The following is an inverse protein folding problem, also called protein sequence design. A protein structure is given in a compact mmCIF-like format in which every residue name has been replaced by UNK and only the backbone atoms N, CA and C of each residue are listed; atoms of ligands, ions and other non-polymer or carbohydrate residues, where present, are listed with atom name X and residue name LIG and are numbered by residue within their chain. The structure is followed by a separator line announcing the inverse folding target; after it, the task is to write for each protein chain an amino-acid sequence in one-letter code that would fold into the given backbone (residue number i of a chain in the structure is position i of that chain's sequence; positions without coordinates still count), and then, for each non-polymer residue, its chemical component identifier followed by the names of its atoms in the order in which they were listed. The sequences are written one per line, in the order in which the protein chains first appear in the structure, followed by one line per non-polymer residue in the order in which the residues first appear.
data_IF_878071848104
#
_entry.id   IF_878071848104
#
_cell.length_a   1.000
_cell.length_b   1.000
_cell.length_c   1.000
_cell.angle_alpha   90.00
_cell.angle_beta   90.00
_cell.angle_gamma   90.00
#
_symmetry.space_group_name_H-M   'P 1'
#
loop_
_entity.id
_entity.type
_entity.pdbx_description
1 polymer ?
#
# COMPACT_ATOMS: atom_id res chain seq x y z
N UNK A 1 -5.48 -1.22 -2.85
CA UNK A 1 -5.19 -0.26 -2.51
C UNK A 1 -5.77 1.38 -2.41
N UNK A 2 -6.83 1.38 -2.68
CA UNK A 2 -7.73 3.21 -2.26
C UNK A 2 -8.38 2.87 -0.83
N UNK A 3 -8.79 2.21 -0.46
CA UNK A 3 -9.27 1.29 0.91
C UNK A 3 -7.93 1.93 2.24
N UNK A 4 -6.65 0.83 1.58
CA UNK A 4 -5.41 1.21 2.48
C UNK A 4 -4.87 2.47 2.79
N UNK A 5 -4.78 2.85 1.31
CA UNK A 5 -4.31 4.26 1.37
C UNK A 5 -5.31 5.46 2.22
N UNK A 6 -6.49 5.39 1.89
CA UNK A 6 -7.76 5.95 2.70
C UNK A 6 -7.87 5.47 4.23
N UNK A 7 -7.21 4.15 4.90
CA UNK A 7 -7.65 3.75 6.32
C UNK A 7 -5.96 5.12 6.41
N UNK A 8 -5.16 4.54 6.02
CA UNK A 8 -4.44 5.43 6.71
C UNK A 8 -4.14 7.29 7.01
N UNK A 9 -5.16 7.69 5.67
CA UNK A 9 -5.60 9.02 5.78
C UNK A 9 -6.34 9.04 7.22
N UNK A 10 -7.64 8.60 6.98
CA UNK A 10 -8.55 8.56 8.30
C UNK A 10 -7.87 8.42 9.59
N UNK A 11 -6.84 7.58 9.61
CA UNK A 11 -5.99 7.57 11.10
C UNK A 11 -5.11 9.00 11.22
N UNK A 12 -4.91 9.78 9.93
CA UNK A 12 -4.45 10.85 10.71
C UNK A 12 -2.86 9.98 9.94
N UNK A 13 -2.68 8.97 9.63
CA UNK A 13 -1.52 8.72 8.69
C UNK A 13 -1.64 9.41 7.30
N UNK A 14 -0.55 10.26 7.04
CA UNK A 14 -0.71 11.22 5.22
C UNK A 14 -0.13 9.83 4.28
N UNK A 15 -0.64 9.72 3.12
CA UNK A 15 -0.62 8.89 2.32
C UNK A 15 0.05 9.71 1.09
N UNK A 16 1.02 8.66 0.02
CA UNK A 16 1.51 8.93 -0.85
C UNK A 16 0.70 9.56 -1.66
N UNK A 17 1.92 10.64 -2.36
CA UNK A 17 2.05 11.81 -2.89
C UNK A 17 1.19 12.77 -1.93
N UNK A 18 0.61 12.93 -0.92
CA UNK A 18 0.27 13.84 -0.53
C UNK A 18 0.72 14.84 -0.23
N UNK A 19 2.81 14.57 0.23
CA UNK A 19 3.18 15.12 0.35
C UNK A 19 3.31 16.84 -0.52
N UNK A 20 3.01 16.14 -1.71
CA UNK A 20 3.23 17.53 -2.89
C UNK A 20 1.58 17.83 -3.18
N UNK A 21 1.17 16.90 -3.50
CA UNK A 21 -0.21 17.24 -4.09
C UNK A 21 -0.99 18.05 -2.87
N UNK A 22 -1.07 17.06 -1.55
CA UNK A 22 -1.96 17.46 -0.59
C UNK A 22 -2.88 16.18 -0.72
N UNK A 23 -3.86 16.06 0.78
CA UNK A 23 -4.14 14.87 1.01
C UNK A 23 -5.85 14.50 -0.05
N UNK A 24 -6.21 15.72 -0.56
CA UNK A 24 -7.47 15.40 -1.13
C UNK A 24 -7.55 14.84 -2.56
N UNK A 25 -5.83 15.43 -3.56
CA UNK A 25 -5.99 14.98 -4.99
C UNK A 25 -5.25 13.90 -4.74
N UNK A 26 -4.29 13.10 -3.60
CA UNK A 26 -3.78 11.85 -3.49
C UNK A 26 -5.02 10.94 -3.37
N UNK A 27 -5.44 11.04 -2.56
CA UNK A 27 -6.93 10.18 -2.36
C UNK A 27 -7.56 10.16 -3.49
N UNK A 28 -8.09 11.33 -4.50
CA UNK A 28 -8.84 11.21 -6.02
C UNK A 28 -8.19 10.11 -6.61
N UNK A 29 -6.53 10.44 -6.66
CA UNK A 29 -5.64 9.43 -7.52
C UNK A 29 -6.07 7.92 -7.27
N UNK A 30 -5.72 7.77 -5.60
CA UNK A 30 -5.72 6.35 -5.70
C UNK A 30 -6.80 5.66 -5.35
N UNK A 31 -7.89 6.43 -5.22
CA UNK A 31 -9.82 5.75 -5.14
C UNK A 31 -10.15 5.64 -7.17
N UNK A 32 -9.95 6.81 -7.59
CA UNK A 32 -9.90 6.67 -9.19
C UNK A 32 -9.20 5.72 -9.39
N UNK A 33 -8.22 5.23 -9.70
CA UNK A 33 -7.11 3.90 -9.88
C UNK A 33 -7.60 3.02 -9.76
N UNK A 34 -7.71 3.01 -8.29
CA UNK A 34 -8.52 1.01 -7.70
C UNK A 34 -9.90 0.80 -8.49
N UNK A 35 -11.00 2.05 -8.05
CA UNK A 35 -11.86 1.67 -9.34
C UNK A 35 -12.36 1.67 -10.37
N UNK A 36 -11.19 2.47 -11.43
CA UNK A 36 -11.22 2.30 -13.20
C UNK A 36 -10.53 0.88 -13.41
N UNK A 37 -9.44 0.10 -12.47
CA UNK A 37 -8.73 -1.09 -12.34
C UNK A 37 -9.85 -1.95 -12.06
N UNK A 38 -10.53 -2.16 -10.90
CA UNK A 38 -11.36 -2.86 -10.67
C UNK A 38 -13.07 -3.10 -11.43
N UNK A 39 -13.30 -2.09 -12.14
CA UNK A 39 -14.20 -1.52 -13.10
C UNK A 39 -13.96 -2.42 -14.55
N UNK A 40 -11.93 -2.17 -14.86
CA UNK A 40 -11.67 -2.89 -15.87
C UNK A 40 -11.13 -4.39 -15.72
N UNK A 41 -11.25 -4.71 -15.05
CA UNK A 41 -10.62 -6.27 -14.32
C UNK A 41 -11.56 -7.30 -15.14
N UNK A 42 -12.93 -7.13 -15.23
CA UNK A 42 -14.17 -7.71 -15.64
C UNK A 42 -14.69 -7.38 -17.36
N UNK A 43 -13.93 -6.85 -17.63
CA UNK A 43 -14.02 -6.05 -19.00
C UNK A 43 -13.06 -6.43 -20.05
N UNK A 44 -11.64 -6.44 -19.75
CA UNK A 44 -10.96 -6.42 -20.84
C UNK A 44 -10.44 -8.15 -21.16
N UNK A 45 -9.90 -8.25 -22.07
CA UNK A 45 -9.79 -9.61 -22.39
C UNK A 45 -8.41 -10.34 -22.39
N UNK A 46 -7.25 -11.05 -22.83
CA UNK A 46 -6.09 -12.02 -21.94
C UNK A 46 -4.82 -11.50 -22.75
N UNK A 47 -4.92 -9.96 -23.25
CA UNK A 47 -4.21 -9.18 -23.23
C UNK A 47 -3.52 -8.23 -22.22
N UNK A 48 -4.71 -7.96 -21.35
CA UNK A 48 -4.26 -7.15 -20.39
C UNK A 48 -3.54 -8.02 -18.99
N UNK A 49 -3.97 -9.18 -19.51
CA UNK A 49 -3.74 -10.24 -18.08
C UNK A 49 -1.50 -10.09 -17.62
N UNK A 50 -1.43 -9.38 -18.46
CA UNK A 50 0.16 -9.14 -18.39
C UNK A 50 0.40 -8.00 -16.99
N UNK A 51 -0.77 -6.75 -17.64
CA UNK A 51 -0.70 -5.28 -16.76
C UNK A 51 -1.32 -6.19 -15.25
N UNK A 52 -2.23 -6.49 -15.07
CA UNK A 52 -3.09 -7.33 -14.43
C UNK A 52 -1.69 -8.26 -13.35
N UNK A 53 -1.25 -9.12 -13.70
CA UNK A 53 -0.37 -9.93 -13.06
C UNK A 53 0.81 -8.81 -12.39
N UNK A 54 1.61 -8.06 -13.56
CA UNK A 54 2.46 -6.97 -12.77
C UNK A 54 1.90 -6.20 -10.90
N UNK A 55 0.53 -5.60 -11.82
CA UNK A 55 0.22 -4.83 -10.79
C UNK A 55 -0.14 -5.72 -9.41
N UNK A 56 -0.98 -6.86 -9.60
CA UNK A 56 -0.80 -7.52 -8.58
C UNK A 56 0.30 -8.04 -7.51
N UNK A 57 1.22 -8.35 -8.18
CA UNK A 57 2.63 -8.48 -7.73
C UNK A 57 3.03 -7.40 -7.19
N UNK A 58 3.06 -6.09 -7.66
CA UNK A 58 3.70 -4.95 -6.92
C UNK A 58 3.06 -4.70 -5.60
N UNK A 59 1.72 -5.13 -5.39
CA UNK A 59 0.66 -5.14 -4.10
C UNK A 59 0.99 -5.95 -3.40
N UNK A 60 1.03 -7.60 -3.91
CA UNK A 60 1.61 -8.08 -2.91
C UNK A 60 3.00 -7.82 -2.42
N UNK A 61 3.95 -7.41 -3.04
CA UNK A 61 5.26 -7.17 -2.74
C UNK A 61 5.11 -6.03 -1.68
N UNK A 62 4.13 -4.77 -1.90
CA UNK A 62 4.11 -3.45 -0.63
C UNK A 62 3.59 -4.29 0.08
N UNK A 63 2.63 -5.33 0.53
CA UNK A 63 2.32 -5.83 1.34
C UNK A 63 2.95 -6.40 2.18
N UNK A 64 3.87 -7.32 1.57
CA UNK A 64 5.21 -8.03 2.32
C UNK A 64 5.97 -7.10 2.56
N UNK A 65 6.52 -6.14 2.19
CA UNK A 65 7.16 -5.03 2.40
C UNK A 65 6.69 -4.65 3.88
N UNK A 66 5.33 -4.33 4.38
CA UNK A 66 5.19 -3.84 5.68
C UNK A 66 5.31 -5.18 6.57
N UNK A 67 5.35 -6.48 6.44
CA UNK A 67 5.64 -7.13 7.70
C UNK A 67 7.02 -7.14 7.45
N UNK A 68 7.94 -7.02 6.21
CA UNK A 68 9.28 -7.17 6.65
C UNK A 68 10.21 -5.60 7.30
N UNK A 69 9.74 -5.12 6.87
CA UNK A 69 10.24 -3.66 6.99
C UNK A 69 9.66 -3.17 8.81
N UNK A 70 8.83 -3.34 9.17
CA UNK A 70 8.37 -2.95 10.18
C UNK A 70 7.76 -3.93 11.42
N UNK A 71 8.13 -3.26 12.78
CA UNK A 71 8.11 -4.40 13.92
C UNK A 71 7.03 -5.48 13.72
N UNK A 72 7.10 -6.53 13.59
CA UNK A 72 5.97 -7.90 13.27
C UNK A 72 6.34 -8.82 14.07
N UNK A 73 5.18 -9.32 15.28
CA UNK A 73 4.92 -10.44 15.92
C UNK A 73 4.15 -11.57 15.22
N UNK A 74 4.81 -12.90 15.63
CA UNK A 74 4.26 -13.82 14.59
C UNK A 74 3.43 -14.64 15.64
N UNK A 75 2.51 -15.03 15.26
CA UNK A 75 1.38 -15.70 16.15
C UNK A 75 0.86 -16.55 15.42
N UNK A 76 0.77 -18.14 15.34
CA UNK A 76 0.11 -18.88 15.11
C UNK A 76 0.51 -19.08 13.38
N UNK A 77 1.81 -18.91 13.11
CA UNK A 77 2.30 -17.97 11.73
C UNK A 77 2.13 -17.10 11.02
N UNK A 78 0.78 -16.40 11.63
CA UNK A 78 0.66 -15.41 10.38
C UNK A 78 1.33 -13.61 11.53
N UNK A 79 1.93 -13.40 10.51
CA UNK A 79 2.56 -11.82 10.43
C UNK A 79 1.52 -10.92 10.93
N UNK A 80 1.69 -10.49 12.16
CA UNK A 80 0.77 -9.27 12.63
C UNK A 80 1.76 -8.25 13.40
N UNK A 81 1.70 -6.92 12.06
CA UNK A 81 2.59 -5.92 12.64
C UNK A 81 2.00 -5.04 14.15
N UNK A 82 3.20 -4.62 14.81
CA UNK A 82 2.77 -4.38 16.00
C UNK A 82 2.87 -2.39 15.97
N UNK A 83 3.04 -1.66 15.11
CA UNK A 83 3.56 -0.50 14.49
C UNK A 83 3.24 -0.43 12.75
N UNK A 84 3.24 0.63 12.37
CA UNK A 84 3.57 1.30 10.70
C UNK A 84 3.28 2.42 10.98
N UNK A 85 4.62 2.86 10.36
CA UNK A 85 4.47 4.77 9.24
C UNK A 85 4.31 5.39 10.59
N UNK A 86 3.92 5.09 12.03
CA UNK A 86 3.62 5.92 12.98
C UNK A 86 2.09 5.58 13.61
N UNK A 87 1.73 4.77 12.75
CA UNK A 87 0.42 3.89 13.36
C UNK A 87 0.89 3.19 14.65
N UNK A 88 0.06 3.30 15.62
CA UNK A 88 0.08 2.65 16.86
C UNK A 88 -0.76 2.45 17.42
N UNK A 89 -1.23 0.98 18.43
CA UNK A 89 -1.89 1.34 19.20
C UNK A 89 -3.83 0.62 18.63
N UNK A 90 -4.92 1.18 18.59
CA UNK A 90 -5.84 0.23 18.22
C UNK A 90 -6.21 0.46 16.90
N UNK A 91 -5.80 1.31 16.53
CA UNK A 91 -5.82 1.32 14.65
C UNK A 91 -4.73 0.58 14.26
N UNK A 92 -4.07 -0.47 14.49
CA UNK A 92 -3.30 -1.30 14.09
C UNK A 92 -3.85 -2.73 13.58
N UNK A 93 -4.81 -3.33 14.20
CA UNK A 93 -5.70 -4.24 14.69
C UNK A 93 -6.41 -4.14 13.10
N UNK A 94 -7.54 -3.04 12.54
CA UNK A 94 -8.09 -3.20 11.52
C UNK A 94 -6.79 -2.85 10.29
N UNK A 95 -5.91 -2.10 10.64
CA UNK A 95 -4.90 -2.03 9.40
C UNK A 95 -4.10 -3.25 9.30
N UNK A 96 -4.24 -4.25 10.00
CA UNK A 96 -3.43 -5.31 9.77
C UNK A 96 -4.95 -6.40 8.48
N UNK A 97 -5.96 -6.61 9.34
CA UNK A 97 -6.66 -6.91 8.25
C UNK A 97 -7.42 -5.96 6.76
N UNK A 98 -7.12 -4.97 7.08
CA UNK A 98 -6.88 -4.32 5.11
C UNK A 98 -5.61 -5.20 4.82
N UNK A 99 -4.28 -5.41 4.88
CA UNK A 99 -3.46 -5.52 4.60
C UNK A 99 -3.38 -7.62 4.52
N UNK A 100 -3.94 -8.08 5.05
CA UNK A 100 -4.33 -9.42 4.98
C UNK A 100 -5.37 -9.88 3.75
N UNK A 101 -6.48 -8.81 3.89
CA UNK A 101 -7.43 -8.99 2.63
C UNK A 101 -6.60 -8.63 0.97
N UNK A 102 -5.69 -7.64 1.48
CA UNK A 102 -5.16 -7.11 0.20
C UNK A 102 -4.34 -8.02 -0.49
N UNK A 103 -3.28 -9.14 0.73
CA UNK A 103 -2.69 -10.04 0.16
C UNK A 103 -3.15 -11.33 -0.56
N UNK A 104 -4.65 -11.52 0.26
CA UNK A 104 -5.37 -12.54 -0.63
C UNK A 104 -5.67 -12.13 -1.99
N UNK A 105 -6.24 -10.88 -2.28
CA UNK A 105 -6.70 -10.64 -3.18
C UNK A 105 -5.61 -10.55 -4.07
N UNK A 106 -4.91 -9.97 -3.76
CA UNK A 106 -3.03 -9.71 -5.16
C UNK A 106 -2.58 -10.88 -5.48
N UNK A 107 -2.78 -11.97 -4.27
CA UNK A 107 -2.48 -13.32 -4.27
C UNK A 107 -2.91 -14.31 -5.50
N UNK A 108 -4.49 -14.28 -5.38
CA UNK A 108 -5.86 -15.04 -6.03
C UNK A 108 -5.49 -13.70 -7.38
N UNK A 109 -5.40 -12.44 -7.80
CA UNK A 109 -5.18 -12.29 -9.04
C UNK A 109 -3.83 -12.61 -9.65
N UNK A 110 -2.98 -13.14 -8.95
CA UNK A 110 -1.40 -13.90 -9.74
C UNK A 110 -1.98 -15.30 -10.09
N UNK A 111 -2.64 -15.93 -9.40
CA UNK A 111 -3.48 -17.28 -9.98
C UNK A 111 -4.12 -16.92 -10.99
N UNK A 112 -4.99 -16.23 -10.78
CA UNK A 112 -5.74 -16.23 -11.85
C UNK A 112 -5.02 -15.45 -13.41
N UNK A 113 -4.58 -14.57 -13.26
CA UNK A 113 -3.42 -14.31 -14.23
C UNK A 113 -1.86 -14.98 -14.59
N UNK A 114 -2.13 -16.69 -14.37
CA UNK A 114 -0.96 -17.13 -14.32
C UNK A 114 -0.26 -17.58 -15.80
N UNK A 115 -0.77 -17.19 -16.84
CA UNK A 115 -0.39 -17.30 -18.02
C UNK A 115 0.98 -16.16 -18.42
N UNK A 116 0.49 -15.01 -17.55
CA UNK A 116 1.81 -14.16 -17.33
C UNK A 116 2.44 -14.04 -15.83
N UNK A 117 2.40 -14.76 -15.43
CA UNK A 117 2.89 -15.35 -13.77
C UNK A 117 4.45 -14.55 -13.36
N UNK A 118 5.25 -15.29 -14.08
CA UNK A 118 6.23 -15.21 -14.13
C UNK A 118 7.29 -13.78 -14.42
N UNK A 119 6.80 -13.14 -15.51
CA UNK A 119 7.07 -11.57 -14.92
C UNK A 119 5.69 -10.91 -13.69
N UNK A 120 5.01 -10.92 -13.40
CA UNK A 120 4.16 -10.92 -12.68
C UNK A 120 4.89 -10.66 -11.57
N UNK A 121 5.65 -11.80 -11.16
CA UNK A 121 6.75 -11.85 -9.70
C UNK A 121 7.63 -11.47 -9.79
N UNK A 122 8.22 -11.36 -11.04
CA UNK A 122 9.65 -10.98 -10.89
C UNK A 122 10.06 -9.63 -11.25
N UNK A 123 9.03 -9.15 -12.00
CA UNK A 123 9.29 -7.69 -12.14
C UNK A 123 9.10 -6.61 -10.85
N UNK A 124 8.14 -7.20 -10.35
CA UNK A 124 8.02 -6.52 -8.39
C UNK A 124 9.65 -6.77 -8.06
N UNK A 125 10.60 -7.76 -8.07
CA UNK A 125 12.02 -7.76 -7.44
C UNK A 125 12.25 -6.70 -7.36
N UNK A 126 12.93 -6.16 -8.78
CA UNK A 126 13.39 -5.34 -9.36
C UNK A 126 13.07 -3.87 -8.80
N UNK A 127 11.32 -3.84 -9.25
CA UNK A 127 11.12 -2.12 -9.08
C UNK A 127 10.79 -1.93 -7.65
N UNK A 128 10.56 -2.75 -6.55
CA UNK A 128 10.11 -2.92 -4.94
C UNK A 128 11.18 -1.97 -4.34
N UNK A 129 12.80 -2.30 -4.20
CA UNK A 129 13.99 -1.55 -3.68
C UNK A 129 13.94 -0.16 -4.13
N UNK A 130 13.38 0.21 -5.75
CA UNK A 130 12.74 1.71 -6.20
C UNK A 130 11.57 2.29 -5.30
N UNK A 131 10.80 1.51 -5.29
CA UNK A 131 9.45 1.96 -4.80
C UNK A 131 9.40 2.41 -2.99
N UNK A 132 10.72 1.50 -2.52
CA UNK A 132 11.12 1.44 -1.02
C UNK A 132 11.48 3.26 -0.91
N UNK A 133 13.06 3.30 -2.14
CA UNK A 133 13.99 4.58 -2.08
C UNK A 133 12.58 5.39 -2.11
N UNK A 134 11.52 5.66 -2.96
CA UNK A 134 10.51 6.83 -3.19
C UNK A 134 10.05 6.46 -2.04
N UNK A 135 9.19 5.50 -1.52
CA UNK A 135 8.71 5.66 0.06
C UNK A 135 9.14 6.52 1.03
N UNK A 136 10.63 6.06 1.17
CA UNK A 136 11.18 7.17 2.73
C UNK A 136 11.72 8.15 1.95
N UNK A 137 11.76 8.84 0.84
CA UNK A 137 11.76 10.05 0.77
C UNK A 137 10.31 10.82 0.79
N UNK A 138 9.19 10.28 0.40
CA UNK A 138 8.23 10.68 0.65
C UNK A 138 7.98 11.12 2.03
N UNK A 139 8.11 9.43 2.95
CA UNK A 139 7.81 9.36 4.18
C UNK A 139 9.11 10.39 4.68
N UNK A 140 9.52 10.71 4.75
CA UNK A 140 10.52 12.11 5.54
C UNK A 140 10.11 13.89 4.39
N UNK A 141 9.59 13.72 3.53
CA UNK A 141 9.14 14.93 3.10
C UNK A 141 7.57 15.46 4.18
N UNK A 142 6.99 14.20 4.43
CA UNK A 142 5.37 13.69 5.02
C UNK A 142 5.65 14.68 6.97
N UNK A 143 6.96 13.35 6.94
CA UNK A 143 7.27 14.02 8.95
C UNK A 143 7.84 15.10 9.00
N UNK A 144 8.90 15.93 8.10
CA UNK A 144 9.05 17.05 7.88
C UNK A 144 7.65 18.07 7.86
N UNK A 145 7.02 17.73 7.21
CA UNK A 145 5.35 18.72 7.09
C UNK A 145 4.71 19.16 8.51
N UNK A 146 4.51 17.47 8.73
CA UNK A 146 3.76 17.53 10.16
C UNK A 146 4.51 18.06 11.50
N UNK A 147 6.11 18.23 11.64
CA UNK A 147 6.58 19.00 12.34
C UNK A 147 6.42 20.08 12.19
N UNK A 148 6.68 21.22 10.81
CA UNK A 148 6.27 22.30 10.53
C UNK A 148 4.64 22.90 10.68
N UNK A 149 3.75 21.99 10.59
CA UNK A 149 2.62 22.13 10.05
C UNK A 149 1.34 20.80 10.35
N UNK A 150 1.05 20.87 11.92
CA UNK A 150 0.32 19.89 12.07
C UNK A 150 -0.63 20.02 11.16
N UNK A 151 -1.40 19.17 11.11
CA UNK A 151 -2.96 19.09 10.22
C UNK A 151 -3.54 17.49 11.32
N UNK A 152 -4.86 17.42 10.75
CA UNK A 152 -5.70 16.26 10.97
C UNK A 152 -5.22 15.14 10.49
N UNK A 153 -4.90 15.15 8.94
CA UNK A 153 -4.11 13.78 8.29
C UNK A 153 -2.50 13.63 7.94
N UNK A 154 -1.70 14.61 9.00
CA UNK A 154 -0.56 13.76 9.12
C UNK A 154 0.05 14.28 11.12
N UNK A 155 -0.92 14.47 11.87
CA UNK A 155 -0.59 14.86 12.83
C UNK A 155 0.39 13.05 13.71
N UNK A 156 -0.05 12.59 13.10
CA UNK A 156 0.73 10.95 13.90
C UNK A 156 2.21 10.84 13.32
N UNK A 157 2.25 11.76 12.31
CA UNK A 157 3.86 11.92 11.79
C UNK A 157 4.69 12.66 12.58
N UNK A 158 4.18 13.47 13.74
CA UNK A 158 5.02 13.75 14.79
C UNK A 158 5.39 12.99 15.66
N UNK A 159 5.19 11.31 15.84
CA UNK A 159 5.85 10.71 16.34
C UNK A 159 6.88 10.06 16.37
N UNK A 160 8.39 9.73 17.17
CA UNK A 160 9.02 8.96 16.85
C UNK A 160 8.85 8.13 16.11
#
# INVERSE_FOLDING_TARGET
MGAHVCYELAAGMAMPLSSVAGPAPAAAVWVTGTACSHLAAGRRGHHSDRLFAVMNGLFLWATAAHFIYWPTRWTGGVPYLLECEGMRGRVVGPYNGILYVSAVAAALGLVENRRAGLLGAAVPLVVVPALLRIQRIEFRRLRAQAHRNPAWWNRRLQGR
#
